data_IF_732668943901
#
_entry.id   IF_732668943901
#
_cell.length_a   1.000
_cell.length_b   1.000
_cell.length_c   1.000
_cell.angle_alpha   90.00
_cell.angle_beta   90.00
_cell.angle_gamma   90.00
#
_symmetry.space_group_name_H-M   'P 1'
#
loop_
_entity.id
_entity.type
_entity.pdbx_description
1 polymer ?
#
# COMPACT_ATOMS: atom_id res chain seq x y z
N UNK A 1 -12.46 -8.08 4.98
CA UNK A 1 -12.14 -9.59 5.41
C UNK A 1 -10.49 -9.67 6.15
N UNK A 2 -9.79 -8.70 6.24
CA UNK A 2 -8.75 -8.32 7.17
C UNK A 2 -9.43 -7.74 8.14
N UNK A 3 -9.99 -6.61 8.60
CA UNK A 3 -10.52 -5.92 9.50
C UNK A 3 -11.39 -6.88 10.30
N UNK A 4 -12.58 -7.29 9.85
CA UNK A 4 -13.50 -8.42 10.36
C UNK A 4 -12.73 -9.28 11.09
N UNK A 5 -11.52 -9.54 10.60
CA UNK A 5 -10.91 -11.12 11.31
C UNK A 5 -9.26 -10.18 12.71
N UNK A 6 -10.06 -8.44 13.15
CA UNK A 6 -9.50 -8.18 13.93
C UNK A 6 -7.66 -7.72 13.66
N UNK A 7 -7.82 -7.48 12.79
CA UNK A 7 -6.23 -6.36 11.85
C UNK A 7 -6.47 -5.03 12.56
N UNK A 8 -4.93 -5.02 13.15
CA UNK A 8 -5.22 -3.10 13.38
C UNK A 8 -5.07 -2.42 12.67
N UNK A 9 -4.57 -2.58 11.20
CA UNK A 9 -4.59 -1.99 9.90
C UNK A 9 -4.20 -3.08 8.61
N UNK A 10 -3.80 -2.69 7.52
CA UNK A 10 -3.78 -3.26 6.58
C UNK A 10 -2.84 -2.37 5.60
N UNK A 11 -1.95 -3.52 4.80
CA UNK A 11 -1.04 -2.67 3.80
C UNK A 11 -2.31 -3.01 2.36
N UNK A 12 -1.88 -2.13 1.44
CA UNK A 12 -2.83 -1.45 0.39
C UNK A 12 -1.80 -1.92 -0.58
N UNK A 13 -1.35 -2.90 -1.53
CA UNK A 13 -0.71 -3.64 -2.49
C UNK A 13 -1.62 -4.51 -3.95
N UNK A 14 -0.46 -4.05 -4.93
CA UNK A 14 -1.81 -5.10 -6.23
C UNK A 14 -1.26 -6.30 -6.05
N UNK A 15 0.07 -6.94 -5.59
CA UNK A 15 1.00 -8.07 -5.75
C UNK A 15 1.63 -8.29 -4.15
N UNK A 16 1.28 -9.33 -3.63
CA UNK A 16 1.75 -9.83 -2.29
C UNK A 16 3.09 -10.17 -2.76
N UNK A 17 4.17 -10.20 -1.69
CA UNK A 17 5.07 -9.94 -1.70
C UNK A 17 6.28 -11.56 -1.98
N UNK A 18 5.30 -12.34 -1.97
CA UNK A 18 5.29 -14.00 -2.38
C UNK A 18 5.13 -13.71 -3.79
N UNK A 19 4.19 -13.35 -4.62
CA UNK A 19 3.75 -13.11 -5.31
C UNK A 19 4.92 -12.53 -6.94
N UNK A 20 5.61 -11.37 -6.08
CA UNK A 20 6.45 -10.36 -6.85
C UNK A 20 8.09 -11.13 -6.75
N UNK A 21 7.97 -12.17 -5.44
CA UNK A 21 9.35 -12.74 -5.73
C UNK A 21 9.37 -13.71 -6.47
N UNK A 22 7.94 -14.46 -6.84
CA UNK A 22 8.14 -15.51 -7.85
C UNK A 22 8.03 -15.43 -9.12
N UNK A 23 7.19 -14.11 -9.58
CA UNK A 23 7.30 -13.18 -11.75
C UNK A 23 8.46 -12.91 -10.85
N UNK A 24 9.48 -12.09 -10.21
CA UNK A 24 10.29 -11.26 -10.20
C UNK A 24 9.67 -9.71 -11.08
N UNK A 25 10.92 -8.80 -11.17
CA UNK A 25 10.78 -7.89 -12.09
C UNK A 25 11.07 -6.46 -11.28
N UNK A 26 10.42 -5.00 -11.62
CA UNK A 26 10.51 -4.10 -11.07
C UNK A 26 8.99 -3.87 -10.20
N UNK A 27 8.76 -3.76 -9.00
CA UNK A 27 7.98 -3.86 -8.33
C UNK A 27 7.86 -1.83 -7.41
N UNK A 28 6.68 -1.65 -7.70
CA UNK A 28 6.60 -0.19 -7.73
C UNK A 28 5.37 0.23 -6.39
N UNK A 29 5.26 1.93 -6.31
CA UNK A 29 4.09 1.90 -5.73
C UNK A 29 2.68 1.37 -6.19
N UNK A 30 1.50 1.14 -5.70
CA UNK A 30 0.56 0.67 -6.35
C UNK A 30 -0.24 1.63 -6.95
N UNK A 31 -1.30 1.68 -7.71
CA UNK A 31 -2.06 2.79 -8.07
C UNK A 31 -2.95 3.92 -7.26
N UNK A 32 -2.74 4.95 -7.40
CA UNK A 32 -3.53 5.40 -6.24
C UNK A 32 -4.68 5.46 -6.05
N UNK A 33 -5.78 4.77 -7.17
CA UNK A 33 -7.12 4.75 -7.15
C UNK A 33 -7.16 3.26 -6.43
N UNK A 34 -6.63 2.76 -6.85
CA UNK A 34 -6.89 1.17 -5.59
C UNK A 34 -6.37 1.35 -3.98
N UNK A 35 -5.46 2.18 -4.01
CA UNK A 35 -5.06 2.60 -2.16
C UNK A 35 -6.30 3.21 -1.84
N UNK A 36 -7.02 4.34 -2.66
CA UNK A 36 -8.71 5.22 -2.66
C UNK A 36 -9.61 4.09 -2.27
N UNK A 37 -9.61 3.16 -3.06
CA UNK A 37 -11.02 2.34 -2.73
C UNK A 37 -10.39 1.15 -1.66
N UNK A 38 -9.30 0.93 -1.34
CA UNK A 38 -9.06 0.58 0.06
C UNK A 38 -9.21 1.21 1.17
N UNK A 39 -9.06 2.98 1.06
CA UNK A 39 -9.16 2.98 2.10
C UNK A 39 -10.82 3.43 2.62
N UNK A 40 -11.83 3.57 1.27
CA UNK A 40 -12.98 3.74 1.30
C UNK A 40 -13.39 2.20 1.74
N UNK A 41 -13.30 1.32 2.05
CA UNK A 41 -13.41 -0.39 2.33
C UNK A 41 -13.41 -0.84 3.34
N UNK A 42 -12.90 0.30 4.40
CA UNK A 42 -12.15 -0.45 5.68
C UNK A 42 -11.71 0.80 6.73
N UNK A 43 -12.41 0.61 8.42
CA UNK A 43 -12.30 1.55 8.77
C UNK A 43 -11.02 1.97 9.42
N UNK A 44 -9.98 0.73 9.74
CA UNK A 44 -8.79 0.93 10.26
C UNK A 44 -7.69 1.27 9.36
N UNK A 45 -6.85 1.95 9.60
CA UNK A 45 -5.86 2.80 8.92
C UNK A 45 -5.12 2.15 8.06
N UNK A 46 -4.89 2.21 6.80
CA UNK A 46 -4.27 1.69 5.63
C UNK A 46 -2.86 2.19 5.67
N UNK A 47 -1.69 0.94 4.83
CA UNK A 47 -0.74 1.71 4.75
C UNK A 47 -0.03 1.55 3.61
N UNK A 48 0.69 2.41 2.47
CA UNK A 48 0.96 1.71 1.22
C UNK A 48 2.66 1.57 1.42
N UNK A 49 2.94 0.82 -0.04
CA UNK A 49 4.84 1.12 -0.13
C UNK A 49 5.07 1.86 -1.03
N UNK A 50 6.04 2.57 -0.91
CA UNK A 50 7.24 2.96 -1.71
C UNK A 50 8.63 2.17 -1.96
N UNK A 51 8.97 2.82 -2.88
CA UNK A 51 10.56 2.34 -3.12
C UNK A 51 11.43 2.82 -2.31
N UNK A 52 12.53 2.51 -2.15
CA UNK A 52 13.43 3.16 -1.31
C UNK A 52 14.08 4.08 -2.00
N UNK A 53 14.00 5.56 -1.52
CA UNK A 53 14.81 6.21 -1.96
C UNK A 53 13.74 7.30 -3.01
N UNK A 54 12.62 6.84 -3.21
CA UNK A 54 11.89 7.67 -4.19
C UNK A 54 11.11 8.29 -3.83
N UNK A 55 11.19 9.48 -3.25
CA UNK A 55 10.18 10.59 -2.85
C UNK A 55 9.25 10.51 -3.02
N UNK A 56 9.00 10.89 -5.02
CA UNK A 56 8.08 11.67 -5.33
C UNK A 56 6.93 10.37 -5.30
N UNK A 57 6.85 8.84 -4.70
CA UNK A 57 6.15 7.83 -4.46
C UNK A 57 5.57 8.11 -3.39
N UNK A 58 6.71 8.41 -2.04
CA UNK A 58 6.15 9.09 -0.47
C UNK A 58 5.23 10.70 -0.86
N UNK A 59 5.58 11.26 -1.70
CA UNK A 59 4.64 12.54 -1.61
C UNK A 59 3.38 12.24 -2.68
N UNK A 60 3.22 10.92 -3.19
CA UNK A 60 1.91 11.30 -3.96
C UNK A 60 0.88 10.19 -2.71
N UNK A 61 1.69 9.12 -1.68
CA UNK A 61 1.11 8.74 -1.14
C UNK A 61 0.71 9.91 0.36
N UNK A 62 1.50 10.52 0.42
CA UNK A 62 1.19 11.81 1.58
C UNK A 62 -0.20 12.42 0.98
N UNK A 63 -0.20 12.72 -0.30
CA UNK A 63 -1.07 13.79 -0.87
C UNK A 63 -2.93 13.18 -1.01
N UNK A 64 -2.60 11.99 -1.21
CA UNK A 64 -3.69 10.61 -0.71
C UNK A 64 -4.15 10.19 0.73
N UNK A 65 -3.38 11.28 1.52
CA UNK A 65 -3.41 10.60 2.83
C UNK A 65 -3.36 9.89 3.56
N UNK A 66 -2.63 8.85 2.87
CA UNK A 66 -2.75 7.71 3.86
C UNK A 66 -1.74 7.93 5.15
N UNK A 67 -2.20 6.56 5.95
CA UNK A 67 -1.98 6.37 7.23
C UNK A 67 -0.63 6.28 7.76
N UNK A 68 0.01 5.75 7.10
CA UNK A 68 1.42 4.86 7.08
C UNK A 68 2.38 4.66 5.53
N UNK A 69 3.51 5.09 5.34
CA UNK A 69 4.04 4.51 4.29
C UNK A 69 5.34 3.97 4.97
N UNK A 70 5.23 2.83 4.32
CA UNK A 70 6.04 1.71 4.25
C UNK A 70 7.48 1.45 2.91
N UNK A 71 8.66 2.16 3.53
CA UNK A 71 9.55 2.34 2.08
C UNK A 71 10.45 0.54 2.29
N UNK A 72 10.47 -0.17 0.86
CA UNK A 72 10.71 -1.14 0.80
C UNK A 72 11.47 -1.64 -0.49
#
# INVERSE_FOLDING_TARGET
IAEAAGACAVMALERIPADIRAVGGVSRMSDPKMIKGIQNAVSIPVMAKCRIGHFAEAQILQAIEIDYIDES
#
